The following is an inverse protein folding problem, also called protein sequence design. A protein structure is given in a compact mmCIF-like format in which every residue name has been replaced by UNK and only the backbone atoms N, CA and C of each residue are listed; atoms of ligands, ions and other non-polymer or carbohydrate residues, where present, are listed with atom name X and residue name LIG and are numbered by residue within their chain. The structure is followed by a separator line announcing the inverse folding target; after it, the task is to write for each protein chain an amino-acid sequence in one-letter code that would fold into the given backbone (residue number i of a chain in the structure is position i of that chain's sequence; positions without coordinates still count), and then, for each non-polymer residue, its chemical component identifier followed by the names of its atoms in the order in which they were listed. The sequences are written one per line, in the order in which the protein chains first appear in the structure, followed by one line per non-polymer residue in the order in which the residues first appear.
data_IF_099937072252
#
_entry.id   IF_099937072252
#
_cell.length_a   1.000
_cell.length_b   1.000
_cell.length_c   1.000
_cell.angle_alpha   90.00
_cell.angle_beta   90.00
_cell.angle_gamma   90.00
#
_symmetry.space_group_name_H-M   'P 1'
#
loop_
_entity.id
_entity.type
_entity.pdbx_description
1 polymer ?
#
# COMPACT_ATOMS: atom_id res chain seq x y z
N UNK A 1 8.16 28.92 9.69
CA UNK A 1 9.46 28.76 10.27
C UNK A 1 9.65 27.27 9.91
N UNK A 2 10.74 26.41 8.77
CA UNK A 2 11.28 25.40 8.91
C UNK A 2 11.67 24.95 10.90
N UNK A 3 10.72 23.83 11.18
CA UNK A 3 11.21 23.18 12.57
C UNK A 3 12.37 22.50 12.34
N UNK A 4 13.52 22.70 12.86
CA UNK A 4 14.86 21.83 12.83
C UNK A 4 14.26 20.54 12.92
N UNK A 5 14.70 19.65 11.47
CA UNK A 5 14.40 18.15 11.68
C UNK A 5 15.17 17.90 12.63
N UNK A 6 14.81 16.75 13.72
CA UNK A 6 15.61 15.99 14.55
C UNK A 6 16.78 15.16 14.36
N UNK A 7 17.77 15.52 14.14
CA UNK A 7 19.26 15.14 13.88
C UNK A 7 19.22 13.48 14.08
N UNK A 8 18.68 13.01 14.94
CA UNK A 8 18.37 11.57 15.97
C UNK A 8 18.06 10.92 15.04
N UNK A 9 16.48 11.61 14.28
CA UNK A 9 15.79 10.57 13.62
C UNK A 9 16.68 9.86 12.56
N UNK A 10 17.66 10.50 11.85
CA UNK A 10 18.67 10.33 10.49
C UNK A 10 19.63 9.80 11.24
N UNK A 11 20.25 10.01 12.35
CA UNK A 11 21.18 9.14 12.82
C UNK A 11 20.76 7.39 13.38
N UNK A 12 19.84 7.46 13.79
CA UNK A 12 19.23 6.32 14.26
C UNK A 12 19.31 5.47 13.24
N UNK A 13 18.43 5.81 12.37
CA UNK A 13 17.93 5.08 11.00
C UNK A 13 19.47 4.38 10.27
N UNK A 14 20.37 5.73 10.11
CA UNK A 14 21.78 4.87 9.84
C UNK A 14 22.41 4.42 10.76
N UNK A 15 22.48 4.32 12.09
CA UNK A 15 23.22 3.63 12.96
C UNK A 15 22.42 1.95 13.06
N UNK A 16 21.23 1.65 12.49
CA UNK A 16 20.83 0.07 12.09
C UNK A 16 21.01 -0.08 10.89
N UNK A 17 21.46 0.47 10.13
CA UNK A 17 21.88 0.82 8.15
C UNK A 17 20.51 0.36 7.52
N UNK A 18 19.35 1.07 7.93
CA UNK A 18 18.52 0.76 7.43
C UNK A 18 18.15 2.57 5.90
N UNK A 19 17.32 1.38 5.06
CA UNK A 19 16.94 2.44 4.13
C UNK A 19 15.84 3.15 4.60
N UNK A 20 15.53 4.66 3.71
CA UNK A 20 14.36 5.03 4.08
C UNK A 20 13.14 3.95 4.20
N UNK A 21 13.40 3.09 3.40
CA UNK A 21 11.83 2.49 2.87
C UNK A 21 12.23 0.97 3.62
N UNK A 22 12.98 0.55 4.41
CA UNK A 22 12.90 -0.61 5.41
C UNK A 22 12.80 0.12 6.74
N UNK A 23 13.04 1.39 6.76
CA UNK A 23 12.54 1.91 8.37
C UNK A 23 11.21 2.53 8.25
N UNK A 24 10.56 2.29 6.99
CA UNK A 24 9.48 2.79 6.88
C UNK A 24 8.30 1.64 7.11
N UNK A 25 8.82 0.26 6.43
CA UNK A 25 8.00 -1.27 6.78
C UNK A 25 8.31 -0.99 8.43
N UNK A 26 9.35 -1.12 8.61
CA UNK A 26 9.56 -1.69 10.12
C UNK A 26 8.80 -1.01 11.21
N UNK A 27 8.51 0.60 11.21
CA UNK A 27 7.56 1.68 11.62
C UNK A 27 6.00 1.48 11.69
N UNK A 28 5.70 0.56 10.00
CA UNK A 28 4.41 0.48 9.75
C UNK A 28 3.82 1.88 8.78
N UNK A 29 4.73 2.66 8.88
CA UNK A 29 4.55 3.99 8.01
C UNK A 29 4.50 4.18 6.23
N UNK A 30 4.42 4.77 5.91
CA UNK A 30 4.15 5.24 4.68
C UNK A 30 5.93 5.88 4.30
N UNK A 31 6.63 5.39 3.29
CA UNK A 31 7.84 6.26 3.03
C UNK A 31 8.48 7.75 2.73
N UNK A 32 6.76 8.30 2.46
CA UNK A 32 6.81 9.63 2.65
C UNK A 32 7.01 10.27 3.81
N UNK A 33 6.27 9.50 5.15
CA UNK A 33 6.30 10.00 6.70
C UNK A 33 7.58 10.15 6.91
N UNK A 34 8.82 9.14 6.82
CA UNK A 34 10.41 9.03 7.14
C UNK A 34 11.05 9.89 6.21
N UNK A 35 10.47 10.18 5.03
CA UNK A 35 11.26 11.80 4.72
C UNK A 35 10.84 12.91 4.79
N UNK A 36 9.48 13.63 5.54
CA UNK A 36 9.06 14.37 5.93
C UNK A 36 9.14 14.19 7.63
N UNK A 37 9.81 13.54 8.59
CA UNK A 37 10.61 13.75 9.37
C UNK A 37 12.06 13.60 9.74
N UNK A 38 12.64 13.20 8.75
CA UNK A 38 14.00 13.79 8.40
C UNK A 38 14.22 15.24 7.67
N UNK A 39 12.96 15.26 7.16
CA UNK A 39 13.40 17.18 6.29
C UNK A 39 12.85 17.95 7.52
N UNK A 40 12.70 17.47 8.78
CA UNK A 40 11.60 18.42 9.75
C UNK A 40 10.34 19.20 9.08
N UNK A 41 9.42 18.54 8.37
CA UNK A 41 8.59 18.85 7.99
C UNK A 41 7.36 18.68 8.64
N UNK A 42 7.15 17.63 9.59
CA UNK A 42 6.52 17.11 10.26
C UNK A 42 7.62 16.73 11.68
N UNK A 43 6.01 17.02 13.40
CA UNK A 43 6.86 16.41 14.63
C UNK A 43 7.01 14.81 14.10
N UNK A 44 7.61 14.39 15.16
CA UNK A 44 7.57 12.87 15.16
C UNK A 44 6.79 12.42 16.50
N UNK A 45 5.65 11.71 16.35
CA UNK A 45 5.07 11.52 17.65
C UNK A 45 5.71 10.50 18.51
N UNK A 46 4.85 10.14 19.65
CA UNK A 46 5.63 9.83 20.69
C UNK A 46 5.47 8.41 20.34
N UNK A 47 4.29 7.75 19.76
CA UNK A 47 4.23 6.14 19.62
C UNK A 47 5.54 5.83 18.47
N UNK A 48 6.07 6.38 17.29
CA UNK A 48 6.93 6.85 16.71
C UNK A 48 8.12 6.57 17.52
N UNK A 49 8.43 7.53 18.69
CA UNK A 49 9.89 7.30 19.58
C UNK A 49 10.37 6.06 19.85
N UNK A 50 8.23 5.93 20.66
CA UNK A 50 8.61 4.44 21.43
C UNK A 50 9.42 2.97 20.33
N UNK A 51 8.41 3.12 19.47
CA UNK A 51 8.82 1.94 18.15
C UNK A 51 9.85 1.93 17.84
N UNK A 52 11.00 3.14 17.56
CA UNK A 52 12.67 3.46 17.39
C UNK A 52 13.12 2.97 18.83
N UNK A 53 12.46 3.00 19.92
CA UNK A 53 13.41 2.64 21.37
C UNK A 53 12.86 0.83 21.07
N UNK A 54 12.18 0.45 20.87
CA UNK A 54 11.91 -1.05 20.65
C UNK A 54 12.62 -1.64 19.69
N UNK A 55 12.81 -1.39 18.84
CA UNK A 55 13.43 -1.70 17.49
C UNK A 55 15.12 -1.49 17.91
N UNK A 56 15.60 -0.55 18.42
CA UNK A 56 17.17 -0.18 18.85
C UNK A 56 17.39 -1.26 19.99
N UNK A 57 16.52 -1.59 20.71
CA UNK A 57 16.34 -2.77 21.40
C UNK A 57 15.98 -4.32 21.04
N UNK A 58 16.10 -4.28 19.66
CA UNK A 58 16.09 -6.00 19.15
C UNK A 58 14.43 -6.38 18.93
N UNK A 59 13.36 -5.81 19.70
CA UNK A 59 12.24 -6.02 19.73
C UNK A 59 11.14 -5.56 18.45
N UNK A 60 10.77 -6.33 17.45
CA UNK A 60 10.32 -6.37 16.08
C UNK A 60 8.87 -6.30 16.33
N UNK A 61 8.58 -6.80 17.30
CA UNK A 61 7.05 -7.32 17.53
C UNK A 61 6.54 -7.52 19.01
N UNK A 62 5.39 -7.25 19.07
CA UNK A 62 4.75 -7.44 20.75
C UNK A 62 3.04 -8.19 20.11
N UNK A 63 3.16 -9.25 20.25
CA UNK A 63 1.74 -9.62 20.53
C UNK A 63 1.35 -10.56 21.28
N UNK A 64 0.12 -11.31 21.94
CA UNK A 64 -0.48 -12.04 22.92
C UNK A 64 0.56 -11.85 24.39
N UNK A 65 1.04 -10.94 24.55
CA UNK A 65 1.90 -10.21 25.89
C UNK A 65 3.20 -10.25 26.19
N UNK A 66 3.89 -10.66 24.53
CA UNK A 66 4.97 -11.55 24.67
C UNK A 66 6.08 -10.45 23.62
N UNK A 67 7.48 -10.11 23.62
CA UNK A 67 8.32 -9.35 22.96
C UNK A 67 8.90 -10.36 22.16
N UNK A 68 8.79 -10.11 20.68
CA UNK A 68 9.12 -11.09 20.05
C UNK A 68 10.10 -10.14 19.62
N UNK A 69 11.75 -11.05 19.78
CA UNK A 69 12.91 -10.59 19.25
C UNK A 69 13.43 -10.98 17.88
N UNK A 70 14.51 -10.12 16.98
CA UNK A 70 14.89 -10.52 16.30
C UNK A 70 15.66 -11.61 16.12
N UNK A 71 16.25 -12.79 15.96
CA UNK A 71 17.91 -13.02 15.94
C UNK A 71 18.86 -12.30 14.66
N UNK A 72 18.40 -12.05 13.48
CA UNK A 72 18.79 -11.42 12.39
C UNK A 72 18.63 -9.96 12.39
N UNK A 73 19.34 -9.30 11.56
CA UNK A 73 20.25 -7.86 11.48
C UNK A 73 18.59 -7.54 10.37
N UNK A 74 18.25 -6.53 11.91
CA UNK A 74 16.80 -5.75 11.16
C UNK A 74 16.28 -5.36 9.76
N UNK A 75 17.74 -4.94 8.79
CA UNK A 75 17.92 -4.38 7.52
C UNK A 75 16.96 -5.76 7.13
N UNK A 76 17.85 -7.17 7.05
CA UNK A 76 17.47 -8.52 6.08
C UNK A 76 16.32 -8.54 6.82
N UNK A 77 15.41 -8.63 7.77
CA UNK A 77 14.00 -8.61 8.44
C UNK A 77 13.04 -7.66 7.24
N UNK A 78 13.67 -6.26 7.43
CA UNK A 78 12.76 -5.18 6.46
C UNK A 78 12.72 -5.50 4.99
N UNK A 79 13.91 -6.20 4.22
CA UNK A 79 14.48 -6.12 2.99
C UNK A 79 13.21 -7.89 2.94
N UNK A 80 13.11 -8.75 3.75
CA UNK A 80 12.34 -10.08 3.28
C UNK A 80 11.11 -9.83 3.27
N UNK A 81 10.57 -8.80 4.12
CA UNK A 81 9.11 -8.45 5.11
C UNK A 81 9.02 -7.11 3.56
N UNK A 82 9.35 -6.77 2.58
CA UNK A 82 9.51 -5.53 1.50
C UNK A 82 9.41 -6.18 0.38
N UNK A 83 9.79 -7.50 0.43
CA UNK A 83 10.08 -8.23 -1.04
C UNK A 83 8.71 -9.06 -0.87
N UNK A 84 8.04 -9.46 -0.08
CA UNK A 84 7.24 -10.56 0.42
C UNK A 84 5.82 -9.40 0.11
N UNK A 85 5.87 -8.35 0.73
CA UNK A 85 4.58 -6.75 0.25
C UNK A 85 4.70 -7.14 -0.73
N UNK A 86 5.72 -6.74 -2.13
CA UNK A 86 5.66 -6.66 -3.34
C UNK A 86 5.15 -7.48 -4.03
N UNK A 87 5.25 -8.77 -3.83
CA UNK A 87 4.43 -9.97 -4.37
C UNK A 87 3.11 -9.99 -4.58
N UNK A 88 2.39 -9.13 -2.96
CA UNK A 88 0.86 -9.64 -2.38
C UNK A 88 0.50 -8.18 -3.05
N UNK A 89 1.26 -6.73 -3.33
CA UNK A 89 0.83 -5.65 -3.98
C UNK A 89 0.21 -6.06 -5.59
N UNK A 90 1.36 -6.87 -6.13
CA UNK A 90 1.55 -7.23 -7.44
C UNK A 90 0.38 -8.19 -7.66
N UNK A 91 -0.04 -9.11 -7.28
CA UNK A 91 -1.05 -9.85 -7.10
C UNK A 91 -2.59 -9.46 -6.91
N UNK A 92 -2.68 -8.23 -6.40
CA UNK A 92 -3.88 -7.33 -5.79
C UNK A 92 -4.02 -6.63 -7.07
N UNK A 93 -3.27 -6.18 -7.40
CA UNK A 93 -2.94 -5.41 -9.18
C UNK A 93 -3.41 -6.02 -10.27
N UNK A 94 -3.03 -7.14 -10.61
CA UNK A 94 -3.57 -8.00 -11.40
C UNK A 94 -5.32 -8.42 -11.31
N UNK A 95 -5.60 -8.75 -9.89
CA UNK A 95 -6.74 -9.40 -9.50
C UNK A 95 -7.60 -8.32 -9.60
N UNK A 96 -7.48 -6.69 -9.60
CA UNK A 96 -8.44 -5.71 -9.58
C UNK A 96 -8.41 -5.03 -11.30
N UNK A 97 -7.29 -5.42 -12.14
CA UNK A 97 -6.96 -5.54 -13.36
C UNK A 97 -8.39 -6.32 -14.24
N UNK A 98 -8.02 -7.81 -13.69
CA UNK A 98 -9.07 -8.72 -14.28
C UNK A 98 -10.47 -8.15 -14.06
N UNK A 99 -10.88 -7.77 -12.36
CA UNK A 99 -12.51 -6.91 -12.20
C UNK A 99 -12.95 -6.05 -12.61
N UNK A 100 -11.85 -5.15 -13.35
CA UNK A 100 -12.34 -3.88 -14.08
C UNK A 100 -12.51 -4.37 -15.64
N UNK A 101 -11.77 -5.58 -16.08
CA UNK A 101 -11.69 -5.88 -17.74
C UNK A 101 -13.23 -6.86 -17.41
N UNK A 102 -13.52 -6.96 -17.05
CA UNK A 102 -14.96 -8.25 -17.01
C UNK A 102 -16.44 -6.98 -16.35
N UNK A 103 -16.17 -6.52 -15.59
CA UNK A 103 -17.12 -4.68 -15.30
C UNK A 103 -17.12 -4.31 -16.46
N UNK A 104 -16.59 -3.99 -17.61
CA UNK A 104 -16.25 -3.20 -18.94
C UNK A 104 -16.92 -4.27 -20.38
N UNK A 105 -16.39 -5.52 -20.35
CA UNK A 105 -17.19 -6.20 -21.18
C UNK A 105 -18.62 -6.39 -20.66
N UNK A 106 -18.85 -6.62 -19.44
CA UNK A 106 -20.16 -7.06 -18.99
C UNK A 106 -21.39 -5.76 -19.43
N UNK A 107 -21.06 -4.38 -19.37
CA UNK A 107 -21.81 -3.27 -19.58
C UNK A 107 -21.84 -3.27 -21.40
N UNK A 108 -20.67 -3.48 -22.10
CA UNK A 108 -20.91 -3.38 -23.37
C UNK A 108 -21.87 -4.49 -24.09
N UNK A 109 -22.28 -5.85 -23.03
CA UNK A 109 -23.05 -6.41 -23.36
C UNK A 109 -24.52 -6.30 -23.34
N UNK A 110 -24.43 -5.70 -22.41
CA UNK A 110 -26.48 -5.29 -22.20
C UNK A 110 -26.40 -4.07 -23.31
N UNK A 111 -25.74 -3.46 -23.41
CA UNK A 111 -25.97 -2.47 -24.02
C UNK A 111 -26.23 -2.89 -25.39
N UNK A 112 -25.60 -3.69 -26.08
CA UNK A 112 -25.76 -4.24 -27.96
C UNK A 112 -27.04 -4.88 -27.87
N UNK A 113 -27.34 -6.01 -26.53
CA UNK A 113 -28.91 -6.59 -26.45
C UNK A 113 -29.84 -5.48 -26.67
N UNK A 114 -29.63 -4.71 -26.18
CA UNK A 114 -31.15 -3.47 -26.11
C UNK A 114 -30.77 -2.92 -27.23
N UNK A 115 -30.08 -2.70 -28.27
CA UNK A 115 -30.39 -1.97 -29.59
C UNK A 115 -30.63 -2.79 -30.23
N UNK A 116 -30.32 -4.40 -30.25
CA UNK A 116 -30.77 -5.19 -31.34
C UNK A 116 -32.23 -5.28 -31.12
N UNK A 117 -32.58 -5.04 -29.79
CA UNK A 117 -34.57 -5.61 -29.56
C UNK A 117 -35.22 -4.07 -29.80
N UNK A 118 -34.84 -3.43 -30.12
CA UNK A 118 -35.39 -1.96 -30.50
C UNK A 118 -35.03 -1.86 -31.93
N UNK A 119 -34.41 -2.44 -32.64
CA UNK A 119 -34.51 -2.62 -33.87
C UNK A 119 -35.66 -3.38 -34.71
N UNK A 120 -35.79 -4.55 -33.93
CA UNK A 120 -36.85 -5.64 -34.17
C UNK A 120 -38.02 -5.14 -34.30
N UNK A 121 -38.19 -4.67 -33.16
CA UNK A 121 -39.77 -3.88 -32.86
C UNK A 121 -40.15 -2.70 -34.21
N UNK A 122 -39.47 -1.90 -34.57
CA UNK A 122 -39.56 -0.99 -35.79
C UNK A 122 -39.33 -1.83 -36.70
N UNK A 123 -39.14 -3.12 -37.30
CA UNK A 123 -39.41 -3.98 -38.79
C UNK A 123 -41.13 -4.68 -39.02
N UNK A 124 -40.98 -4.63 -37.35
CA UNK A 124 -42.66 -5.22 -37.23
C UNK A 124 -43.79 -4.55 -37.65
N UNK A 125 -43.55 -3.29 -37.56
CA UNK A 125 -45.15 -2.22 -37.01
C UNK A 125 -44.93 -1.88 -38.91
N UNK A 126 -43.93 -1.69 -39.47
CA UNK A 126 -43.92 -1.42 -40.88
C UNK A 126 -44.97 -2.49 -41.84
N UNK A 127 -45.17 -3.47 -41.58
CA UNK A 127 -45.61 -4.60 -42.59
C UNK A 127 -47.21 -4.40 -41.68
N UNK A 128 -48.10 -3.46 -41.19
CA UNK A 128 -48.99 -3.51 -40.68
C UNK A 128 -49.81 -2.23 -41.63
N UNK A 129 -49.69 -1.81 -42.67
CA UNK A 129 -50.03 -0.63 -43.14
C UNK A 129 -50.06 -0.38 -44.62
N UNK A 130 -50.19 -1.64 -44.92
CA UNK A 130 -50.75 -2.07 -46.71
C UNK A 130 -51.98 -2.88 -46.90
#
# INVERSE_FOLDING_TARGET
MKKKAPHWFKAWRKGLKLTQKEAAFLLGLKSRMVQNYEKGSHDIPLYIRLAMAALSNGIIDFEDNEFRRGDKALALIAAKGLAASKDATAEKRTRKKQTNKAKKAKSSKTEATRTAEVSTVESTIDSAQG
#
